data_IF_132634533216
#
_entry.id   IF_132634533216
#
_cell.length_a   1.000
_cell.length_b   1.000
_cell.length_c   1.000
_cell.angle_alpha   90.00
_cell.angle_beta   90.00
_cell.angle_gamma   90.00
#
_symmetry.space_group_name_H-M   'P 1'
#
loop_
_entity.id
_entity.type
_entity.pdbx_description
1 polymer ?
#
# COMPACT_ATOMS: atom_id res chain seq x y z
N UNK A 1 -0.93 5.02 15.31
CA UNK A 1 -0.23 4.77 16.29
C UNK A 1 1.16 5.35 16.70
N UNK A 2 1.84 5.56 17.82
CA UNK A 2 3.28 6.15 18.08
C UNK A 2 4.43 5.11 18.00
N UNK A 3 5.52 5.15 16.24
CA UNK A 3 6.62 4.53 16.61
C UNK A 3 7.60 5.01 16.88
N UNK A 4 8.65 4.67 17.61
CA UNK A 4 10.39 5.34 17.45
C UNK A 4 10.86 6.08 16.44
N UNK A 5 10.42 5.01 15.22
CA UNK A 5 10.97 5.11 14.02
C UNK A 5 9.28 4.94 13.27
N UNK A 6 8.70 6.52 13.13
CA UNK A 6 7.56 6.66 12.01
C UNK A 6 7.87 6.59 10.79
N UNK A 7 7.75 5.11 10.31
CA UNK A 7 8.40 4.64 8.47
C UNK A 7 6.89 3.76 8.43
N UNK A 8 6.46 4.32 7.65
CA UNK A 8 5.35 3.52 6.76
C UNK A 8 5.48 3.12 5.62
N UNK A 9 4.93 2.12 5.20
CA UNK A 9 5.50 0.78 3.77
C UNK A 9 3.64 0.66 3.44
N UNK A 10 3.85 0.96 2.12
CA UNK A 10 2.87 0.74 0.96
C UNK A 10 3.22 -0.13 0.06
N UNK A 11 2.34 -1.04 -0.07
CA UNK A 11 3.13 -1.45 -1.49
C UNK A 11 1.69 -1.31 -2.46
N UNK A 12 2.23 -0.70 -3.38
CA UNK A 12 1.32 -0.10 -4.76
C UNK A 12 1.52 -0.12 -6.13
N UNK A 13 0.86 -0.48 -7.27
CA UNK A 13 0.46 -0.29 -8.33
C UNK A 13 1.33 1.30 -9.00
N UNK A 14 1.88 0.71 -9.53
CA UNK A 14 2.44 1.79 -10.67
C UNK A 14 1.21 2.44 -11.53
N UNK A 15 0.69 3.24 -11.64
CA UNK A 15 -0.51 3.90 -12.89
C UNK A 15 0.44 4.46 -14.51
N UNK A 16 1.00 4.98 -13.91
CA UNK A 16 1.72 5.95 -14.74
C UNK A 16 3.55 6.54 -14.65
N UNK A 17 4.09 6.58 -14.90
CA UNK A 17 5.29 7.02 -15.37
C UNK A 17 5.95 8.29 -16.00
N UNK A 18 5.66 9.52 -15.19
CA UNK A 18 6.16 10.71 -16.15
C UNK A 18 8.15 11.28 -15.83
N UNK A 19 8.93 10.41 -16.77
CA UNK A 19 10.25 10.32 -16.45
C UNK A 19 10.50 11.80 -17.05
N UNK A 20 10.30 12.65 -17.10
CA UNK A 20 10.41 13.98 -18.29
C UNK A 20 10.35 15.23 -16.51
N UNK A 21 9.13 14.71 -16.24
CA UNK A 21 8.72 15.68 -14.67
C UNK A 21 9.49 14.93 -13.61
N UNK A 22 9.98 13.74 -13.48
CA UNK A 22 10.75 12.93 -12.04
C UNK A 22 9.50 12.43 -12.01
N UNK A 23 7.92 12.08 -11.85
CA UNK A 23 6.83 11.98 -11.37
C UNK A 23 6.58 10.46 -11.86
N UNK A 24 6.05 9.16 -10.59
CA UNK A 24 5.35 8.45 -10.54
C UNK A 24 3.60 8.70 -10.05
N UNK A 25 2.66 8.02 -11.03
CA UNK A 25 1.34 7.94 -10.30
C UNK A 25 1.70 6.54 -9.84
N UNK A 26 0.49 6.43 -8.71
CA UNK A 26 0.40 4.99 -7.92
C UNK A 26 -0.98 5.06 -7.67
N UNK A 27 -1.57 4.03 -6.78
CA UNK A 27 -2.92 3.62 -6.46
C UNK A 27 -2.68 3.55 -5.05
N UNK A 28 -3.85 4.05 -4.15
CA UNK A 28 -4.22 3.09 -3.07
C UNK A 28 -2.77 3.83 -1.80
N UNK A 29 -2.21 4.77 -2.01
CA UNK A 29 -1.30 5.16 -1.50
C UNK A 29 -2.31 6.33 0.08
N UNK A 30 -1.91 5.39 1.04
CA UNK A 30 -2.72 6.15 2.84
C UNK A 30 -1.21 7.23 3.47
N UNK A 31 -0.38 7.71 2.39
CA UNK A 31 -0.04 9.01 3.05
C UNK A 31 -0.61 10.41 3.32
N UNK A 32 -0.51 11.44 3.96
CA UNK A 32 -0.70 12.58 3.58
C UNK A 32 0.30 13.39 1.99
N UNK A 33 -0.53 14.39 1.84
CA UNK A 33 0.16 15.32 0.83
C UNK A 33 1.31 15.67 1.69
N UNK A 34 2.14 15.68 1.04
CA UNK A 34 3.97 16.23 1.04
C UNK A 34 4.49 15.27 2.44
N UNK A 35 3.78 14.35 2.67
CA UNK A 35 4.18 13.11 3.51
C UNK A 35 6.12 12.74 2.57
N UNK A 36 7.14 12.95 3.37
CA UNK A 36 8.69 12.58 2.43
C UNK A 36 8.60 10.99 2.61
N UNK A 37 9.15 10.96 1.14
CA UNK A 37 9.87 9.55 0.75
C UNK A 37 10.83 9.17 1.09
N UNK A 38 11.37 8.04 2.13
CA UNK A 38 12.31 7.59 2.18
C UNK A 38 13.03 6.29 1.33
N UNK A 39 11.92 5.69 0.99
CA UNK A 39 12.77 4.84 0.25
C UNK A 39 11.31 4.33 -0.81
N UNK A 40 12.28 3.35 -2.43
CA UNK A 40 11.46 2.72 -3.27
C UNK A 40 12.06 1.58 -3.78
N UNK A 41 11.49 0.96 -3.65
CA UNK A 41 11.47 -1.11 -4.25
C UNK A 41 10.66 -1.12 -5.26
N UNK A 42 10.80 -2.41 -5.79
CA UNK A 42 10.27 -3.05 -7.13
C UNK A 42 9.42 -4.38 -5.78
N UNK A 43 8.64 -4.47 -6.39
CA UNK A 43 7.41 -5.59 -5.65
C UNK A 43 8.12 -7.01 -6.68
N UNK A 44 8.95 -7.77 -5.81
CA UNK A 44 9.43 -9.03 -6.14
C UNK A 44 8.17 -10.21 -5.32
N UNK A 45 7.52 -10.93 -5.94
CA UNK A 45 6.67 -12.04 -5.39
C UNK A 45 7.34 -13.14 -4.64
N UNK A 46 8.79 -13.14 -5.35
CA UNK A 46 9.29 -13.86 -4.40
C UNK A 46 10.37 -13.82 -3.12
N UNK A 47 10.40 -12.32 -3.20
CA UNK A 47 10.53 -11.83 -1.55
C UNK A 47 9.43 -11.16 -0.27
N UNK A 48 8.33 -10.61 -1.39
CA UNK A 48 7.55 -10.12 -0.46
C UNK A 48 6.33 -10.88 -0.27
N UNK A 49 5.84 -11.75 -0.99
CA UNK A 49 4.38 -12.43 -0.97
C UNK A 49 4.60 -13.76 -0.39
N UNK A 50 4.02 -13.71 0.73
CA UNK A 50 4.14 -15.03 2.06
C UNK A 50 2.68 -15.95 1.83
N UNK A 51 2.93 -16.87 1.49
CA UNK A 51 1.38 -17.94 1.22
C UNK A 51 0.90 -18.63 2.33
N UNK A 52 2.02 -18.42 3.53
CA UNK A 52 1.86 -19.19 4.45
C UNK A 52 1.86 -18.35 5.59
N UNK A 53 0.59 -17.76 5.64
CA UNK A 53 0.57 -16.48 7.07
C UNK A 53 -0.28 -16.65 7.98
N UNK A 54 -0.20 -16.17 9.19
CA UNK A 54 -0.92 -16.14 9.69
C UNK A 54 -2.14 -15.01 9.85
N UNK A 55 -3.08 -14.13 9.60
CA UNK A 55 -4.28 -13.42 9.95
C UNK A 55 -4.69 -13.62 11.06
N UNK A 56 -4.77 -12.47 11.67
CA UNK A 56 -5.40 -12.14 13.20
C UNK A 56 -6.92 -12.40 12.95
N UNK A 57 -8.26 -13.10 13.85
CA UNK A 57 -8.90 -13.66 13.58
C UNK A 57 -10.11 -12.41 13.68
N UNK A 58 -9.92 -11.19 14.24
CA UNK A 58 -10.84 -9.91 14.08
C UNK A 58 -10.14 -9.07 12.51
N UNK A 59 -9.78 -9.47 11.56
CA UNK A 59 -9.53 -9.09 10.43
C UNK A 59 -10.02 -9.93 9.52
N UNK A 60 -10.72 -11.46 9.82
CA UNK A 60 -10.98 -12.06 8.78
C UNK A 60 -12.33 -11.81 7.87
N UNK A 61 -12.52 -10.40 7.92
CA UNK A 61 -13.77 -9.82 6.62
C UNK A 61 -13.03 -9.30 6.08
N UNK A 62 -11.91 -8.41 6.08
CA UNK A 62 -11.08 -8.21 5.13
C UNK A 62 -11.11 -8.79 3.85
N UNK A 63 -10.07 -7.60 3.05
CA UNK A 63 -10.02 -8.92 1.83
C UNK A 63 -8.77 -9.13 1.28
N UNK A 64 -8.16 -10.21 1.32
CA UNK A 64 -7.01 -11.04 1.06
C UNK A 64 -5.78 -10.27 0.30
N UNK A 65 -6.25 -9.52 -1.12
CA UNK A 65 -5.75 -9.14 -1.96
C UNK A 65 -5.89 -7.70 -2.06
N UNK A 66 -5.25 -7.04 -2.42
CA UNK A 66 -4.76 -5.51 -2.29
C UNK A 66 -6.06 -4.72 -3.48
N UNK A 67 -6.03 -5.31 -4.53
CA UNK A 67 -7.05 -4.66 -5.42
C UNK A 67 -8.77 -5.24 -5.09
N UNK A 68 -8.78 -5.87 -4.66
CA UNK A 68 -10.17 -6.11 -3.77
C UNK A 68 -9.95 -5.32 -2.57
N UNK A 69 -9.03 -5.03 -1.51
CA UNK A 69 -8.88 -3.81 -0.82
C UNK A 69 -9.04 -2.34 -1.51
N UNK A 70 -8.81 -2.40 -2.41
CA UNK A 70 -8.75 -0.62 -2.81
C UNK A 70 -10.66 -0.75 -3.06
N UNK A 71 -10.63 -1.31 -3.56
CA UNK A 71 -12.77 -1.62 -3.80
C UNK A 71 -13.61 -1.51 -2.84
N UNK A 72 -13.27 -2.58 -2.05
CA UNK A 72 -13.31 -2.05 -0.27
C UNK A 72 -13.74 -0.79 0.41
N UNK A 73 -12.35 -0.20 0.82
CA UNK A 73 -11.83 1.17 0.96
C UNK A 73 -12.79 1.98 0.42
N UNK A 74 -12.93 2.07 -1.18
CA UNK A 74 -13.68 2.71 -1.84
C UNK A 74 -15.22 2.90 -0.91
N UNK A 75 -15.97 1.61 -0.99
CA UNK A 75 -17.00 1.61 -0.80
C UNK A 75 -17.25 1.59 0.74
N UNK A 76 -16.76 1.32 2.10
CA UNK A 76 -16.69 1.41 3.05
C UNK A 76 -16.09 2.31 4.17
N UNK A 77 -15.05 3.07 3.73
CA UNK A 77 -14.08 3.92 4.38
C UNK A 77 -14.12 5.26 4.30
N UNK A 78 -14.66 5.94 2.76
CA UNK A 78 -14.54 7.20 2.20
C UNK A 78 -15.77 7.53 1.73
N UNK A 79 -16.90 7.22 3.22
CA UNK A 79 -18.14 7.35 3.05
C UNK A 79 -18.06 9.33 3.90
#
# INVERSE_FOLDING_TARGET
EYRPNPIAITTTNILNVNQRKGEVKVGGLDAFNGTPIVDIKAYFPMCDRIRDCYIAPWLKDWPEWMEDGIEWWQKFLFL
#
